data_IF_558322641418
#
_entry.id   IF_558322641418
#
_cell.length_a   1.000
_cell.length_b   1.000
_cell.length_c   1.000
_cell.angle_alpha   90.00
_cell.angle_beta   90.00
_cell.angle_gamma   90.00
#
_symmetry.space_group_name_H-M   'P 1'
#
loop_
_entity.id
_entity.type
_entity.pdbx_description
1 polymer ?
#
# COMPACT_ATOMS: atom_id res chain seq x y z
N UNK A 1 11.52 2.30 7.99
CA UNK A 1 11.64 0.81 7.12
C UNK A 1 10.53 -0.01 6.62
N UNK A 2 9.44 0.67 7.40
CA UNK A 2 8.20 0.37 5.95
C UNK A 2 8.08 1.14 4.44
N UNK A 3 8.62 2.04 4.45
CA UNK A 3 8.64 2.71 2.49
C UNK A 3 9.65 1.90 2.18
N UNK A 4 11.15 1.25 2.61
CA UNK A 4 11.60 0.60 1.60
C UNK A 4 10.86 -0.88 1.12
N UNK A 5 10.15 -1.33 1.99
CA UNK A 5 9.40 -3.09 1.98
C UNK A 5 8.29 -2.56 0.61
N UNK A 6 7.71 -1.42 1.11
CA UNK A 6 6.59 -0.60 0.16
C UNK A 6 7.20 -0.69 -1.58
N UNK A 7 8.67 0.34 -1.56
CA UNK A 7 9.04 0.51 -2.91
C UNK A 7 9.72 -0.90 -3.44
N UNK A 8 10.14 -1.68 -2.85
CA UNK A 8 10.51 -3.12 -3.04
C UNK A 8 9.33 -3.80 -3.67
N UNK A 9 8.17 -3.92 -2.73
CA UNK A 9 7.31 -4.21 -3.67
C UNK A 9 6.41 -3.73 -4.86
N UNK A 10 6.63 -2.54 -4.63
CA UNK A 10 6.27 -1.49 -6.11
C UNK A 10 7.22 -1.77 -7.26
N UNK A 11 8.39 -1.79 -7.41
CA UNK A 11 9.08 -2.52 -8.01
C UNK A 11 9.33 -4.11 -8.20
N UNK A 12 8.88 -4.70 -7.71
CA UNK A 12 8.47 -6.07 -7.84
C UNK A 12 7.39 -6.37 -8.88
N UNK A 13 6.35 -5.77 -8.84
CA UNK A 13 5.37 -5.51 -9.66
C UNK A 13 5.28 -4.97 -10.70
N UNK A 14 6.42 -3.95 -10.99
CA UNK A 14 7.44 -3.22 -12.47
C UNK A 14 7.31 -4.30 -13.46
N UNK A 15 7.27 -4.49 -14.95
CA UNK A 15 7.85 -5.07 -15.81
C UNK A 15 9.40 -4.53 -16.14
N UNK A 16 10.18 -4.60 -16.55
CA UNK A 16 11.55 -4.66 -16.76
C UNK A 16 11.41 -3.78 -18.08
N UNK A 17 10.39 -4.05 -19.22
CA UNK A 17 10.23 -3.16 -20.53
C UNK A 17 10.33 -1.79 -19.94
N UNK A 18 8.85 -1.74 -18.88
CA UNK A 18 8.63 -0.17 -18.96
C UNK A 18 8.66 0.08 -17.53
N UNK A 19 9.73 -0.11 -16.21
CA UNK A 19 9.49 0.00 -15.11
C UNK A 19 9.81 1.76 -14.57
N UNK A 20 10.20 2.76 -15.27
CA UNK A 20 10.14 4.19 -14.79
C UNK A 20 8.60 4.88 -14.77
N UNK A 21 7.87 4.43 -15.72
CA UNK A 21 6.50 4.56 -15.98
C UNK A 21 5.35 3.73 -15.39
N UNK A 22 5.77 2.80 -15.02
CA UNK A 22 4.73 2.03 -14.44
C UNK A 22 5.24 2.16 -12.85
N UNK A 23 5.87 2.48 -11.98
CA UNK A 23 6.82 2.63 -11.30
C UNK A 23 5.81 4.28 -10.63
N UNK A 24 6.03 5.22 -12.00
CA UNK A 24 5.94 6.56 -11.77
C UNK A 24 4.33 6.87 -11.37
N UNK A 25 3.30 5.86 -11.96
CA UNK A 25 1.47 5.69 -11.80
C UNK A 25 1.38 4.94 -10.57
N UNK A 26 1.93 4.02 -10.27
CA UNK A 26 1.93 3.20 -8.73
C UNK A 26 2.66 4.04 -7.50
N UNK A 27 3.56 5.12 -7.84
CA UNK A 27 3.82 6.01 -7.05
C UNK A 27 2.92 7.28 -6.83
N UNK A 28 2.30 7.44 -7.65
CA UNK A 28 1.31 8.43 -7.73
C UNK A 28 -0.49 8.39 -7.23
N UNK A 29 -0.42 7.28 -7.58
CA UNK A 29 -1.42 6.38 -7.32
C UNK A 29 -1.57 6.04 -5.32
N UNK A 30 0.10 5.98 -5.10
CA UNK A 30 0.35 6.11 -3.57
C UNK A 30 0.05 6.93 -2.52
N UNK A 31 0.35 8.25 -3.76
CA UNK A 31 0.35 9.19 -2.52
C UNK A 31 -0.77 10.38 -2.89
N UNK A 32 -1.84 9.74 -3.45
CA UNK A 32 -3.19 10.46 -3.57
C UNK A 32 -3.89 9.98 -2.57
N UNK A 33 -3.79 8.43 -1.95
CA UNK A 33 -4.32 8.12 -0.92
C UNK A 33 -4.04 9.04 0.34
N UNK A 34 -2.97 9.19 0.78
CA UNK A 34 -1.97 10.31 1.92
C UNK A 34 -2.44 11.96 1.96
N UNK A 35 -2.70 12.25 0.30
CA UNK A 35 -3.45 13.95 0.34
C UNK A 35 -4.68 13.34 0.47
N UNK A 36 -5.87 12.35 -0.01
CA UNK A 36 -7.16 12.68 0.67
C UNK A 36 -6.94 12.29 2.52
N UNK A 37 -6.54 11.48 2.78
CA UNK A 37 -6.55 11.10 4.02
C UNK A 37 -6.01 11.80 5.16
N UNK A 38 -5.18 12.82 5.25
CA UNK A 38 -4.39 13.87 5.35
C UNK A 38 -5.32 15.16 6.20
N UNK A 39 -6.36 15.58 5.14
CA UNK A 39 -6.87 16.65 5.28
C UNK A 39 -8.22 16.22 6.03
N UNK A 40 -8.75 15.05 5.47
CA UNK A 40 -10.43 14.78 5.89
C UNK A 40 -10.23 14.06 7.29
N UNK A 41 -8.70 13.48 7.83
CA UNK A 41 -8.52 13.18 9.20
C UNK A 41 -8.91 14.20 10.29
N UNK A 42 -9.18 15.31 10.32
CA UNK A 42 -9.57 16.61 11.03
C UNK A 42 -10.53 16.54 11.32
N UNK A 43 -11.40 16.47 10.40
CA UNK A 43 -12.43 17.10 10.27
C UNK A 43 -13.43 15.40 10.76
N UNK A 44 -12.85 14.06 10.74
CA UNK A 44 -13.58 13.31 10.77
C UNK A 44 -12.98 13.00 12.16
N UNK A 45 -11.98 13.52 13.05
CA UNK A 45 -11.49 13.46 14.33
C UNK A 45 -12.71 14.51 15.37
N UNK A 46 -13.63 15.60 14.64
CA UNK A 46 -13.69 16.51 15.23
C UNK A 46 -15.60 16.00 15.84
N UNK A 47 -16.26 14.87 14.41
CA UNK A 47 -17.17 14.22 14.44
C UNK A 47 -17.51 13.25 14.76
N UNK A 48 -16.37 12.18 15.28
CA UNK A 48 -16.47 11.13 15.86
C UNK A 48 -15.66 11.00 17.04
N UNK A 49 -14.74 11.65 17.42
CA UNK A 49 -13.66 11.73 18.35
C UNK A 49 -12.37 11.26 18.00
N UNK A 50 -11.29 11.11 18.56
CA UNK A 50 -10.18 10.59 18.93
C UNK A 50 -10.20 8.53 18.62
N UNK A 51 -10.99 8.13 19.37
CA UNK A 51 -11.28 7.02 19.88
C UNK A 51 -11.70 6.20 18.47
N UNK A 52 -13.24 6.79 17.81
CA UNK A 52 -13.60 6.56 16.48
C UNK A 52 -12.66 6.39 15.59
N UNK A 53 -11.87 7.45 15.63
CA UNK A 53 -10.94 7.86 14.40
C UNK A 53 -9.64 6.24 14.57
N UNK A 54 -9.53 6.15 15.30
CA UNK A 54 -8.00 5.14 15.61
C UNK A 54 -8.58 3.70 15.58
N UNK A 55 -9.93 3.57 16.05
CA UNK A 55 -10.80 2.64 15.51
C UNK A 55 -10.91 2.25 13.99
N UNK A 56 -11.52 3.10 13.53
CA UNK A 56 -11.73 2.98 11.93
C UNK A 56 -10.33 2.70 11.48
N UNK A 57 -9.20 3.47 11.33
CA UNK A 57 -8.08 3.67 10.74
C UNK A 57 -7.57 1.59 10.96
N UNK A 58 -7.67 1.39 12.26
CA UNK A 58 -7.55 -0.17 12.59
C UNK A 58 -7.95 -0.53 11.62
N UNK A 59 -9.55 -0.60 11.27
CA UNK A 59 -10.34 -1.46 10.41
C UNK A 59 -9.94 -1.24 9.35
N UNK A 60 -9.37 -0.40 8.49
CA UNK A 60 -8.98 0.39 7.46
C UNK A 60 -7.77 -0.19 7.02
N UNK A 61 -6.89 -0.27 8.05
CA UNK A 61 -5.81 -1.69 7.92
C UNK A 61 -5.41 -2.76 7.56
N UNK A 62 -6.26 -3.23 8.32
CA UNK A 62 -6.90 -5.12 8.39
C UNK A 62 -6.87 -5.54 6.71
N UNK A 63 -7.62 -4.52 5.56
CA UNK A 63 -7.85 -5.55 4.40
C UNK A 63 -6.19 -5.24 3.42
N UNK A 64 -5.53 -3.90 3.81
CA UNK A 64 -4.60 -3.81 3.07
C UNK A 64 -3.53 -4.97 3.35
N UNK A 65 -3.65 -5.63 4.80
CA UNK A 65 -2.90 -6.42 5.74
C UNK A 65 -2.90 -7.94 4.49
N UNK A 66 -4.47 -7.91 4.70
CA UNK A 66 -5.17 -9.17 4.18
C UNK A 66 -4.82 -9.62 2.44
N UNK A 67 -4.83 -8.53 1.99
CA UNK A 67 -4.12 -8.06 0.46
C UNK A 67 -2.95 -8.49 0.27
N UNK A 68 -1.86 -8.24 0.82
CA UNK A 68 -0.54 -8.29 1.43
C UNK A 68 -0.12 -9.75 1.90
N UNK A 69 -0.88 -10.39 2.32
CA UNK A 69 -0.52 -11.81 3.21
C UNK A 69 -1.25 -12.43 1.76
N UNK A 70 -1.73 -12.30 1.05
CA UNK A 70 -2.07 -13.15 -0.16
C UNK A 70 -1.36 -12.61 -1.55
N UNK A 71 -1.14 -11.63 -1.50
CA UNK A 71 0.11 -11.79 -2.59
C UNK A 71 1.34 -12.12 -2.16
N UNK A 72 1.80 -12.22 -0.98
CA UNK A 72 2.98 -13.06 -0.72
C UNK A 72 2.93 -14.85 -0.99
N UNK A 73 1.47 -15.09 -1.07
CA UNK A 73 2.11 -16.18 -1.80
C UNK A 73 2.21 -16.60 -2.97
N UNK A 74 1.65 -15.46 -4.26
CA UNK A 74 1.92 -14.95 -5.28
C UNK A 74 3.60 -15.04 -5.43
N UNK A 75 4.01 -13.82 -4.82
CA UNK A 75 5.68 -13.23 -4.99
C UNK A 75 6.46 -14.31 -4.80
N UNK A 76 5.99 -15.75 -3.71
CA UNK A 76 7.42 -16.33 -3.09
C UNK A 76 7.10 -17.87 -4.33
N UNK A 77 5.71 -17.40 -4.85
CA UNK A 77 6.32 -18.64 -5.95
C UNK A 77 6.70 -18.15 -7.54
N UNK A 78 6.10 -17.07 -8.00
CA UNK A 78 7.30 -16.55 -8.96
C UNK A 78 8.30 -16.88 -8.67
N UNK A 79 9.26 -16.51 -7.74
CA UNK A 79 10.41 -16.14 -6.81
C UNK A 79 11.48 -17.16 -7.19
N UNK A 80 10.45 -18.40 -6.86
CA UNK A 80 10.72 -20.25 -6.74
C UNK A 80 11.04 -20.67 -8.64
N UNK A 81 10.28 -19.47 -9.33
CA UNK A 81 10.11 -19.80 -11.18
C UNK A 81 11.31 -19.50 -11.73
N UNK A 82 11.74 -18.10 -11.27
CA UNK A 82 12.71 -17.99 -12.04
C UNK A 82 14.47 -17.93 -11.14
N UNK A 83 14.50 -19.08 -9.99
CA UNK A 83 15.62 -19.47 -9.63
C UNK A 83 15.99 -20.60 -9.97
N UNK A 84 15.18 -21.33 -10.52
CA UNK A 84 15.71 -22.64 -11.69
C UNK A 84 15.73 -22.03 -12.98
#
# INVERSE_FOLDING_TARGET
MGTAAFVSLIMGMCNHRFTATQYALLSSLAALGRIFIAPSSGFLVELIGWPGFFFITFIFSMPGLLLLYKLRFSILNIEKIKIR
#
